data_IF_324582237109
#
_entry.id   IF_324582237109
#
_cell.length_a   1.000
_cell.length_b   1.000
_cell.length_c   1.000
_cell.angle_alpha   90.00
_cell.angle_beta   90.00
_cell.angle_gamma   90.00
#
_symmetry.space_group_name_H-M   'P 1'
#
loop_
_entity.id
_entity.type
_entity.pdbx_description
1 polymer ?
#
# COMPACT_ATOMS: atom_id res chain seq x y z
N UNK A 1 -8.44 -1.05 -12.22
CA UNK A 1 -8.52 -1.36 -10.60
C UNK A 1 -8.82 -0.21 -10.29
N UNK A 2 -10.08 -0.53 -9.58
CA UNK A 2 -10.21 0.87 -8.67
C UNK A 2 -10.12 1.05 -7.94
N UNK A 3 -9.87 2.56 -6.71
CA UNK A 3 -9.00 2.73 -5.76
C UNK A 3 -9.25 1.79 -4.58
N UNK A 4 -10.62 1.50 -4.17
CA UNK A 4 -11.03 0.67 -3.31
C UNK A 4 -10.43 -0.94 -3.14
N UNK A 5 -10.83 -1.54 -4.27
CA UNK A 5 -10.22 -2.85 -5.00
C UNK A 5 -8.50 -2.48 -4.40
N UNK A 6 -7.91 -1.85 -4.90
CA UNK A 6 -6.80 -1.49 -5.19
C UNK A 6 -6.12 -1.37 -3.34
N UNK A 7 -6.91 -0.77 -2.67
CA UNK A 7 -6.38 -0.80 -1.23
C UNK A 7 -6.66 -2.07 -0.74
N UNK A 8 -7.58 -2.64 -0.50
CA UNK A 8 -7.89 -4.05 0.01
C UNK A 8 -6.90 -5.02 -0.91
N UNK A 9 -6.01 -4.86 -1.91
CA UNK A 9 -5.16 -6.04 -1.74
C UNK A 9 -3.89 -5.30 -1.38
N UNK A 10 -3.68 -4.07 -1.33
CA UNK A 10 -2.65 -3.77 -0.33
C UNK A 10 -2.14 -4.01 1.13
N UNK A 11 -3.66 -3.99 1.72
CA UNK A 11 -4.00 -4.58 3.19
C UNK A 11 -3.74 -6.06 3.04
N UNK A 12 -4.14 -7.22 1.83
CA UNK A 12 -4.13 -8.49 2.36
C UNK A 12 -2.82 -9.09 2.03
N UNK A 13 -2.11 -7.87 1.38
CA UNK A 13 0.18 -8.16 1.28
C UNK A 13 0.37 -7.98 2.41
N UNK A 14 0.27 -6.44 3.28
CA UNK A 14 0.84 -6.57 4.27
C UNK A 14 0.44 -7.34 5.21
N UNK A 15 -0.98 -7.91 5.84
CA UNK A 15 -1.28 -9.18 6.36
C UNK A 15 -0.65 -10.22 6.17
N UNK A 16 -0.24 -10.71 4.61
CA UNK A 16 0.51 -11.82 4.30
C UNK A 16 1.86 -11.95 4.79
N UNK A 17 2.57 -10.48 4.57
CA UNK A 17 4.10 -10.20 4.61
C UNK A 17 4.95 -9.31 5.75
N UNK A 18 3.79 -9.02 6.49
CA UNK A 18 4.16 -7.96 7.85
C UNK A 18 4.19 -6.75 7.08
N UNK A 19 5.33 -6.67 6.39
CA UNK A 19 6.09 -5.62 5.61
C UNK A 19 6.66 -6.21 3.95
N UNK A 20 6.02 -4.71 3.82
CA UNK A 20 6.61 -4.33 2.24
C UNK A 20 6.88 -2.97 1.42
N UNK A 21 7.73 -3.12 0.53
CA UNK A 21 8.69 -1.66 0.00
C UNK A 21 7.80 -1.19 -0.96
N UNK A 22 7.34 0.00 -1.25
CA UNK A 22 6.53 0.66 -1.68
C UNK A 22 6.45 0.20 -2.92
N UNK A 23 7.85 0.18 -3.42
CA UNK A 23 8.34 -0.46 -5.19
C UNK A 23 7.75 -1.40 -5.62
N UNK A 24 7.69 -2.95 -4.63
CA UNK A 24 7.09 -3.64 -4.52
C UNK A 24 6.20 -3.78 -4.82
N UNK A 25 5.10 -3.19 -3.94
CA UNK A 25 3.52 -2.66 -4.03
C UNK A 25 3.22 -2.19 -5.68
N UNK A 26 4.05 -0.87 -6.37
CA UNK A 26 4.12 -0.38 -7.26
C UNK A 26 4.11 -1.62 -8.38
N UNK A 27 5.40 -2.51 -8.27
CA UNK A 27 5.75 -3.49 -9.54
C UNK A 27 4.29 -4.66 -9.29
N UNK A 28 3.77 -5.04 -8.33
CA UNK A 28 3.06 -6.13 -8.30
C UNK A 28 1.20 -5.45 -8.45
N UNK A 29 1.01 -4.12 -8.30
CA UNK A 29 -0.29 -4.20 -8.47
C UNK A 29 -0.17 -3.23 -10.09
N UNK A 30 0.75 -3.02 -10.79
CA UNK A 30 0.79 -1.99 -11.96
C UNK A 30 0.68 -0.61 -11.53
N UNK A 31 0.82 -0.04 -11.11
CA UNK A 31 0.68 1.55 -10.29
C UNK A 31 1.96 2.08 -10.60
N UNK A 32 1.80 3.69 -10.23
CA UNK A 32 2.91 4.14 -10.03
C UNK A 32 3.55 4.15 -8.14
N UNK A 33 4.12 4.61 -8.20
CA UNK A 33 4.63 4.49 -6.62
C UNK A 33 4.25 5.46 -5.96
N UNK A 34 3.59 6.81 -6.06
CA UNK A 34 3.04 8.03 -6.39
C UNK A 34 1.72 7.49 -5.71
N UNK A 35 0.97 6.32 -6.85
CA UNK A 35 -0.37 6.12 -6.71
C UNK A 35 -0.57 4.85 -4.86
N UNK A 36 0.66 4.33 -4.82
CA UNK A 36 0.83 3.38 -3.67
C UNK A 36 0.86 4.34 -2.47
N UNK A 37 1.59 5.11 -2.88
CA UNK A 37 1.92 6.45 -1.38
C UNK A 37 0.67 7.15 -1.27
N UNK A 38 -0.12 7.77 -1.83
CA UNK A 38 -1.22 8.26 -1.52
C UNK A 38 -2.61 6.92 -0.90
N UNK A 39 -2.59 5.88 -1.74
CA UNK A 39 -3.19 4.53 -1.24
C UNK A 39 -3.00 4.32 0.53
N UNK A 40 -1.74 4.39 1.00
CA UNK A 40 -1.11 3.79 2.12
C UNK A 40 -0.94 5.45 3.12
N UNK A 41 -0.88 6.06 2.70
CA UNK A 41 -1.52 7.77 3.58
C UNK A 41 -3.03 7.63 3.24
N UNK A 42 -4.33 7.11 2.79
CA UNK A 42 -5.43 6.86 3.59
C UNK A 42 -5.79 5.45 4.36
N UNK A 43 -4.98 4.65 3.70
CA UNK A 43 -5.25 3.46 4.92
C UNK A 43 -4.50 3.50 6.12
N UNK A 44 -3.75 4.72 6.06
CA UNK A 44 -3.04 5.29 7.23
C UNK A 44 -3.87 6.23 7.96
N UNK A 45 -4.44 6.95 7.51
CA UNK A 45 -5.28 8.08 8.04
C UNK A 45 -6.72 6.74 8.37
N UNK A 46 -7.28 6.24 7.91
CA UNK A 46 -8.50 5.49 8.46
C UNK A 46 -7.57 3.64 9.90
N UNK A 47 -6.71 4.13 10.42
CA UNK A 47 -5.47 3.35 11.16
C UNK A 47 -5.85 1.79 10.77
N UNK A 48 -5.66 1.75 9.61
CA UNK A 48 -5.82 0.06 9.07
C UNK A 48 -4.28 -0.29 8.97
N UNK A 49 -3.36 0.65 8.70
CA UNK A 49 -1.35 0.64 8.77
C UNK A 49 -0.82 1.92 9.45
N UNK A 50 0.40 1.27 10.02
CA UNK A 50 1.54 2.67 9.91
C UNK A 50 2.74 2.62 9.29
N UNK A 51 3.12 3.72 8.71
CA UNK A 51 3.88 3.32 7.56
C UNK A 51 5.57 3.86 8.55
N UNK A 52 6.29 2.99 8.47
CA UNK A 52 7.95 3.08 8.83
C UNK A 52 8.91 4.18 7.38
N UNK A 53 8.98 5.11 7.99
CA UNK A 53 9.94 5.58 6.77
C UNK A 53 11.30 5.33 6.75
N UNK A 54 11.65 3.73 6.28
CA UNK A 54 12.79 3.89 6.03
C UNK A 54 13.23 4.41 4.64
N UNK A 55 14.54 4.96 4.81
CA UNK A 55 14.81 5.78 3.37
C UNK A 55 15.33 4.84 2.78
#
# INVERSE_FOLDING_TARGET
MIPAERRARIVEILEERRAVRVSTLSDTLGVSEMTIRRDLERLEQAGLLSRMHGG
#
